data_IF_382651689976
#
_entry.id   IF_382651689976
#
_cell.length_a   1.000
_cell.length_b   1.000
_cell.length_c   1.000
_cell.angle_alpha   90.00
_cell.angle_beta   90.00
_cell.angle_gamma   90.00
#
_symmetry.space_group_name_H-M   'P 1'
#
loop_
_entity.id
_entity.type
_entity.pdbx_description
1 polymer ?
#
# COMPACT_ATOMS: atom_id res chain seq x y z
N UNK A 1 17.39 6.06 -34.43
CA UNK A 1 19.19 5.59 -33.30
C UNK A 1 18.06 5.85 -32.07
N UNK A 2 18.06 4.96 -30.95
CA UNK A 2 17.97 5.78 -29.77
C UNK A 2 18.61 6.80 -29.17
N UNK A 3 19.76 6.89 -29.62
CA UNK A 3 20.93 7.55 -29.29
C UNK A 3 20.74 8.92 -29.39
N UNK A 4 20.52 9.39 -30.74
CA UNK A 4 19.34 10.87 -31.07
C UNK A 4 18.78 11.34 -30.42
N UNK A 5 17.60 10.39 -30.36
CA UNK A 5 16.27 11.03 -29.25
C UNK A 5 16.70 11.17 -28.22
N UNK A 6 17.54 10.47 -27.45
CA UNK A 6 18.08 11.24 -26.16
C UNK A 6 18.82 11.98 -26.33
N UNK A 7 19.73 12.47 -26.90
CA UNK A 7 20.52 14.27 -27.21
C UNK A 7 19.61 14.80 -27.28
N UNK A 8 18.15 14.75 -27.94
CA UNK A 8 17.31 16.06 -28.71
C UNK A 8 16.83 16.22 -27.43
N UNK A 9 16.11 15.11 -26.31
CA UNK A 9 15.60 15.00 -24.89
C UNK A 9 16.28 15.87 -23.74
N UNK A 10 17.33 15.80 -23.91
CA UNK A 10 18.74 16.67 -23.14
C UNK A 10 18.74 17.57 -23.32
N UNK A 11 18.70 18.14 -24.65
CA UNK A 11 18.89 19.49 -25.29
C UNK A 11 17.73 20.53 -24.63
N UNK A 12 16.24 19.56 -24.94
CA UNK A 12 15.32 20.44 -24.40
C UNK A 12 15.33 20.93 -22.60
N UNK A 13 15.62 19.76 -22.06
CA UNK A 13 15.16 19.75 -20.76
C UNK A 13 16.73 20.89 -20.17
N UNK A 14 17.47 21.11 -21.33
CA UNK A 14 18.76 22.25 -20.39
C UNK A 14 18.13 23.19 -21.01
N UNK A 15 16.94 23.81 -21.88
CA UNK A 15 16.40 25.45 -22.14
C UNK A 15 15.46 25.48 -21.26
N UNK A 16 14.75 24.77 -20.31
CA UNK A 16 13.88 24.91 -19.16
C UNK A 16 14.82 25.50 -17.92
N UNK A 17 13.89 26.05 -17.38
CA UNK A 17 14.31 27.21 -15.90
C UNK A 17 15.01 26.18 -14.80
N UNK A 18 15.44 26.09 -14.17
CA UNK A 18 15.79 25.69 -12.98
C UNK A 18 14.81 24.87 -11.92
N UNK A 19 13.80 25.40 -11.87
CA UNK A 19 12.50 25.10 -11.37
C UNK A 19 11.74 24.18 -11.72
N UNK A 20 11.78 24.34 -12.89
CA UNK A 20 11.07 23.07 -14.28
C UNK A 20 11.97 22.04 -13.91
N UNK A 21 13.30 21.96 -14.86
CA UNK A 21 14.02 20.82 -14.55
C UNK A 21 13.75 20.01 -13.04
N UNK A 22 14.12 20.95 -11.72
CA UNK A 22 13.63 20.40 -10.60
C UNK A 22 12.46 19.38 -10.96
N UNK A 23 11.18 20.13 -11.04
CA UNK A 23 9.63 19.55 -10.82
C UNK A 23 10.26 18.44 -12.02
N UNK A 24 10.24 18.04 -13.21
CA UNK A 24 10.53 17.23 -14.43
C UNK A 24 11.29 16.23 -13.61
N UNK A 25 12.27 16.80 -12.99
CA UNK A 25 13.43 15.58 -12.20
C UNK A 25 12.43 14.69 -11.26
N UNK A 26 11.45 15.41 -10.26
CA UNK A 26 10.50 15.07 -9.37
C UNK A 26 9.83 14.12 -10.08
N UNK A 27 8.64 14.59 -11.39
CA UNK A 27 7.90 13.72 -12.11
C UNK A 27 8.11 12.25 -12.49
N UNK A 28 9.47 12.43 -13.36
CA UNK A 28 10.24 10.77 -13.48
C UNK A 28 10.39 10.07 -12.63
N UNK A 29 10.79 10.51 -10.89
CA UNK A 29 11.56 9.93 -9.89
C UNK A 29 9.94 9.25 -9.91
N UNK A 30 8.55 10.23 -9.87
CA UNK A 30 7.58 9.49 -9.16
C UNK A 30 7.19 8.45 -10.20
N UNK A 31 7.22 8.94 -11.47
CA UNK A 31 6.05 7.72 -12.35
C UNK A 31 7.39 5.92 -12.55
N UNK A 32 8.71 6.57 -12.26
CA UNK A 32 9.82 5.53 -12.22
C UNK A 32 9.07 4.76 -10.89
N UNK A 33 9.16 5.71 -10.00
CA UNK A 33 8.32 4.42 -8.30
C UNK A 33 7.24 4.26 -8.56
N UNK A 34 6.08 4.26 -9.45
CA UNK A 34 5.23 3.65 -9.99
C UNK A 34 5.14 2.80 -11.14
N UNK A 35 6.04 2.60 -11.70
CA UNK A 35 6.49 1.59 -12.31
C UNK A 35 7.26 0.27 -11.27
N UNK A 36 8.26 0.96 -10.69
CA UNK A 36 9.07 -0.35 -9.67
C UNK A 36 7.62 -0.27 -8.43
N UNK A 37 7.61 0.32 -8.12
CA UNK A 37 6.01 -0.53 -6.96
C UNK A 37 5.19 -0.84 -7.76
N UNK A 38 4.98 -2.08 -8.39
CA UNK A 38 3.95 -3.27 -8.98
C UNK A 38 4.15 -3.64 -6.94
N UNK A 39 3.28 -2.74 -6.35
CA UNK A 39 3.30 -3.47 -5.36
C UNK A 39 2.79 -5.03 -5.08
N UNK A 40 3.61 -5.63 -4.52
CA UNK A 40 3.54 -7.03 -4.32
C UNK A 40 1.84 -7.05 -4.27
N UNK A 41 0.65 -7.94 -5.18
CA UNK A 41 0.05 -8.76 -5.18
C UNK A 41 -0.41 -9.71 -3.61
N UNK A 42 -0.22 -8.82 -2.17
CA UNK A 42 -0.40 -9.59 -1.10
C UNK A 42 -1.80 -10.56 -0.77
N UNK A 43 -1.27 -11.63 -1.03
CA UNK A 43 -2.67 -13.06 -0.87
C UNK A 43 -2.63 -12.65 0.74
N UNK A 44 -4.04 -12.66 0.73
CA UNK A 44 -4.83 -12.51 2.36
C UNK A 44 -4.25 -14.21 3.10
N UNK A 45 -3.92 -14.85 1.74
CA UNK A 45 -2.95 -15.85 2.32
C UNK A 45 -1.60 -16.46 3.11
N UNK A 46 -0.88 -15.00 2.96
CA UNK A 46 0.42 -14.54 3.66
C UNK A 46 0.22 -14.42 5.20
N UNK A 47 -1.13 -14.02 5.64
CA UNK A 47 -1.59 -14.44 6.91
C UNK A 47 -1.81 -15.33 7.89
N UNK A 48 -2.27 -16.95 6.89
CA UNK A 48 -2.75 -18.00 7.43
C UNK A 48 -1.71 -17.98 8.63
N UNK A 49 -2.57 -18.28 9.46
CA UNK A 49 -1.38 -18.60 10.45
C UNK A 49 -0.76 -18.02 11.63
N UNK A 50 -0.79 -16.53 11.43
CA UNK A 50 -0.31 -15.83 12.54
C UNK A 50 -1.21 -15.90 13.12
N UNK A 51 -1.22 -15.59 14.63
CA UNK A 51 -1.91 -15.06 15.71
C UNK A 51 -2.22 -16.81 16.38
N UNK A 52 -2.03 -17.97 15.67
CA UNK A 52 -2.64 -19.53 15.98
C UNK A 52 -1.78 -19.55 17.75
N UNK A 53 -0.89 -18.96 18.00
CA UNK A 53 -0.01 -19.14 19.45
C UNK A 53 -1.14 -18.21 20.47
N UNK A 54 -1.78 -17.40 19.62
CA UNK A 54 -2.26 -16.44 20.28
C UNK A 54 -3.93 -16.98 21.00
N UNK A 55 -4.52 -17.98 19.96
CA UNK A 55 -6.00 -18.95 20.53
C UNK A 55 -5.28 -20.07 20.97
N UNK A 56 -4.24 -20.55 21.65
CA UNK A 56 -3.53 -21.94 22.21
C UNK A 56 -4.20 -21.87 23.58
N UNK A 57 -5.18 -22.79 23.45
CA UNK A 57 -6.02 -22.75 24.87
C UNK A 57 -6.97 -21.99 25.07
N UNK A 58 -7.26 -21.17 23.75
CA UNK A 58 -8.39 -20.22 24.20
C UNK A 58 -9.86 -20.92 23.35
N UNK A 59 -10.84 -21.12 24.22
CA UNK A 59 -12.17 -21.77 23.89
C UNK A 59 -12.60 -21.08 22.99
N UNK A 60 -12.18 -21.14 21.60
CA UNK A 60 -12.71 -20.09 20.55
C UNK A 60 -14.24 -20.16 20.42
N UNK A 61 -15.09 -21.07 20.57
CA UNK A 61 -16.15 -20.98 20.34
C UNK A 61 -17.07 -20.03 21.68
N UNK A 62 -16.52 -20.21 22.83
CA UNK A 62 -16.88 -19.48 24.03
C UNK A 62 -16.88 -18.08 23.81
N UNK A 63 -15.55 -17.86 23.42
CA UNK A 63 -15.04 -16.15 23.39
C UNK A 63 -15.63 -15.79 22.09
N UNK A 64 -15.92 -16.45 21.01
CA UNK A 64 -16.94 -16.00 19.96
C UNK A 64 -18.64 -15.61 20.80
N UNK A 65 -19.26 -16.43 21.35
CA UNK A 65 -20.31 -16.03 22.42
C UNK A 65 -20.06 -15.27 22.85
N UNK A 66 -19.35 -15.02 23.76
CA UNK A 66 -19.49 -13.90 25.20
C UNK A 66 -18.92 -11.96 24.17
N UNK A 67 -18.46 -12.40 23.10
CA UNK A 67 -18.27 -11.35 21.99
C UNK A 67 -19.26 -11.45 21.17
N UNK A 68 -20.10 -11.63 20.90
CA UNK A 68 -21.38 -11.88 20.40
C UNK A 68 -22.71 -10.88 21.46
N UNK A 69 -22.46 -11.69 22.69
CA UNK A 69 -23.71 -11.30 23.72
C UNK A 69 -23.53 -9.61 23.93
N UNK A 70 -22.00 -9.38 24.23
CA UNK A 70 -21.67 -7.87 24.29
C UNK A 70 -21.83 -6.88 23.56
N UNK A 71 -21.84 -7.62 22.13
CA UNK A 71 -22.05 -6.58 21.01
C UNK A 71 -23.72 -6.54 21.22
N UNK A 72 -24.81 -8.02 21.36
CA UNK A 72 -26.30 -7.48 20.94
C UNK A 72 -26.63 -6.51 22.49
N UNK A 73 -26.21 -7.00 23.56
CA UNK A 73 -26.46 -5.75 24.84
C UNK A 73 -25.95 -4.62 24.45
N UNK A 74 -24.84 -4.29 24.38
CA UNK A 74 -24.43 -2.45 23.81
C UNK A 74 -25.30 -2.18 22.75
N UNK A 75 -26.15 -3.01 21.44
CA UNK A 75 -26.93 -2.60 21.15
C UNK A 75 -28.38 -2.39 21.59
N UNK A 76 -28.59 -2.92 23.11
CA UNK A 76 -29.90 -3.15 23.30
C UNK A 76 -29.98 -1.83 24.14
N UNK A 77 -28.66 -1.36 24.77
CA UNK A 77 -28.85 -0.01 26.04
C UNK A 77 -28.38 1.22 25.11
N UNK A 78 -28.78 0.92 23.91
CA UNK A 78 -28.63 2.47 22.83
C UNK A 78 -29.95 2.60 22.20
N UNK A 79 -31.36 1.76 22.51
CA UNK A 79 -32.44 1.84 22.26
C UNK A 79 -33.32 2.63 23.50
#
# INVERSE_FOLDING_TARGET
MPADAYQELLSQIQRLSFEEQLQLLKDLMDMLKGSLATKPSHSILELRGLGKEIWEGIDVDQYLEDERNSWNDLLSERR
#
